data_IF_542923471449
#
_entry.id   IF_542923471449
#
_cell.length_a   1.000
_cell.length_b   1.000
_cell.length_c   1.000
_cell.angle_alpha   90.00
_cell.angle_beta   90.00
_cell.angle_gamma   90.00
#
_symmetry.space_group_name_H-M   'P 1'
#
loop_
_entity.id
_entity.type
_entity.pdbx_description
1 polymer ?
#
# COMPACT_ATOMS: atom_id res chain seq x y z
N UNK A 1 64.37 -17.93 -83.36
CA UNK A 1 63.57 -19.03 -83.34
C UNK A 1 63.04 -19.04 -81.54
N UNK A 2 61.39 -19.03 -81.36
CA UNK A 2 61.05 -19.22 -79.86
C UNK A 2 61.79 -18.76 -78.60
N UNK A 3 61.61 -17.62 -77.89
CA UNK A 3 62.13 -17.86 -76.71
C UNK A 3 60.95 -18.09 -75.75
N UNK A 4 61.07 -18.26 -75.00
CA UNK A 4 59.71 -18.22 -73.87
C UNK A 4 60.06 -17.93 -72.93
N UNK A 5 58.83 -16.88 -72.17
CA UNK A 5 59.01 -15.77 -71.56
C UNK A 5 58.32 -16.20 -70.08
N UNK A 6 59.21 -16.00 -68.94
CA UNK A 6 59.11 -16.80 -67.60
C UNK A 6 58.21 -16.01 -67.04
N UNK A 7 56.87 -16.35 -66.18
CA UNK A 7 55.98 -15.87 -65.62
C UNK A 7 56.62 -16.20 -64.27
N UNK A 8 57.36 -14.76 -63.56
CA UNK A 8 57.88 -14.75 -62.16
C UNK A 8 57.88 -13.39 -61.79
N UNK A 9 57.47 -12.53 -62.48
CA UNK A 9 57.23 -11.33 -61.80
C UNK A 9 55.87 -10.58 -61.41
N UNK A 10 54.71 -10.89 -61.14
CA UNK A 10 53.36 -10.11 -60.87
C UNK A 10 53.38 -11.10 -59.60
N UNK A 11 53.56 -10.84 -58.67
CA UNK A 11 52.69 -10.95 -56.93
C UNK A 11 53.34 -10.13 -55.91
N UNK A 12 53.45 -8.82 -56.04
CA UNK A 12 53.73 -8.12 -54.81
C UNK A 12 52.25 -7.95 -54.32
N UNK A 13 51.77 -8.71 -53.54
CA UNK A 13 50.49 -8.51 -52.79
C UNK A 13 50.88 -7.52 -51.75
N UNK A 14 50.34 -6.23 -52.14
CA UNK A 14 50.02 -5.11 -50.64
C UNK A 14 49.56 -5.87 -50.11
N UNK A 15 49.82 -6.10 -48.95
CA UNK A 15 49.04 -6.46 -47.47
C UNK A 15 48.72 -5.05 -46.75
N UNK A 16 47.27 -4.58 -47.33
CA UNK A 16 46.93 -3.72 -46.44
C UNK A 16 46.16 -3.94 -45.07
N UNK A 17 47.00 -3.99 -44.30
CA UNK A 17 46.35 -4.29 -42.80
C UNK A 17 45.41 -3.12 -42.18
N UNK A 18 43.93 -3.41 -42.50
CA UNK A 18 42.57 -3.15 -41.80
C UNK A 18 43.17 -3.29 -40.33
N UNK A 19 43.58 -1.87 -39.64
CA UNK A 19 43.80 -2.17 -38.31
C UNK A 19 42.05 -1.62 -38.09
N UNK A 20 41.03 -2.82 -37.65
CA UNK A 20 39.86 -2.34 -37.15
C UNK A 20 39.93 -1.67 -35.80
N UNK A 21 39.90 -0.25 -35.52
CA UNK A 21 39.80 0.03 -34.56
C UNK A 21 38.29 0.07 -33.85
N UNK A 22 38.25 -1.11 -33.32
CA UNK A 22 37.13 -0.95 -32.64
C UNK A 22 36.74 -0.26 -31.18
N UNK A 23 36.17 0.55 -32.05
CA UNK A 23 35.39 1.15 -30.59
C UNK A 23 34.63 0.80 -29.75
N UNK A 24 35.28 0.00 -28.55
CA UNK A 24 34.33 -0.26 -27.20
C UNK A 24 34.12 0.95 -27.03
N UNK A 25 32.55 1.55 -27.61
CA UNK A 25 31.92 1.98 -26.85
C UNK A 25 31.08 1.66 -25.72
N UNK A 26 31.92 2.26 -24.22
CA UNK A 26 31.43 1.58 -23.04
C UNK A 26 29.88 1.74 -23.12
N UNK A 27 29.79 0.68 -22.69
CA UNK A 27 27.82 0.49 -22.53
C UNK A 27 28.14 0.94 -21.37
N UNK A 28 27.46 1.63 -21.05
CA UNK A 28 27.03 2.46 -20.03
C UNK A 28 26.01 1.44 -19.44
N UNK A 29 26.41 0.13 -18.80
CA UNK A 29 24.82 0.11 -17.83
C UNK A 29 24.59 1.01 -16.57
N UNK A 30 23.54 1.33 -17.05
CA UNK A 30 22.70 2.23 -16.31
C UNK A 30 22.37 1.16 -15.25
N UNK A 31 23.27 2.01 -13.79
CA UNK A 31 23.50 1.18 -12.69
C UNK A 31 21.96 0.86 -12.71
N UNK A 32 21.31 -0.18 -12.20
CA UNK A 32 20.25 -0.53 -11.38
C UNK A 32 20.16 0.53 -10.36
N UNK A 33 18.81 1.38 -10.33
CA UNK A 33 18.79 2.82 -9.62
C UNK A 33 18.83 2.33 -8.19
N UNK A 34 18.69 2.44 -6.92
CA UNK A 34 19.05 1.75 -5.96
C UNK A 34 17.17 1.59 -5.81
N UNK A 35 16.72 0.76 -4.99
CA UNK A 35 14.96 0.40 -4.95
C UNK A 35 15.36 -0.50 -3.75
N UNK A 36 14.14 -0.03 -2.83
CA UNK A 36 13.47 -0.55 -1.85
C UNK A 36 12.44 -1.47 -1.79
N UNK A 37 11.90 -2.13 -1.07
CA UNK A 37 10.65 -2.75 -1.15
C UNK A 37 10.12 -2.31 0.39
N UNK A 38 8.64 -1.71 -0.13
CA UNK A 38 8.09 -1.29 1.48
C UNK A 38 6.76 -2.50 1.01
N UNK A 39 6.30 -3.31 2.27
CA UNK A 39 5.62 -4.49 2.83
C UNK A 39 4.19 -3.05 2.96
N UNK A 40 2.93 -2.89 2.41
CA UNK A 40 1.78 -2.17 2.86
C UNK A 40 0.68 -2.80 2.65
N UNK A 41 -0.45 -2.01 2.63
CA UNK A 41 -1.97 -2.29 2.42
C UNK A 41 -2.85 -2.82 1.25
N UNK A 42 -3.29 -3.15 0.64
CA UNK A 42 -4.49 -3.22 -0.52
C UNK A 42 -5.12 -1.91 -0.31
N UNK A 43 -5.83 -1.93 0.77
CA UNK A 43 -6.47 0.06 0.87
C UNK A 43 -5.19 0.98 0.88
N UNK A 44 -4.36 0.65 1.15
CA UNK A 44 -3.22 1.79 1.22
C UNK A 44 -2.99 1.99 -0.48
N UNK A 45 -2.80 1.29 -1.08
CA UNK A 45 -2.52 1.08 -2.47
C UNK A 45 -3.74 2.01 -3.55
N UNK A 46 -4.83 0.95 -3.16
CA UNK A 46 -6.35 1.16 -3.53
C UNK A 46 -6.34 2.48 -3.57
N UNK A 47 -6.08 3.20 -2.61
CA UNK A 47 -6.58 4.89 -1.87
C UNK A 47 -5.64 5.76 -3.21
N UNK A 48 -4.73 5.39 -3.74
CA UNK A 48 -3.95 6.48 -4.86
C UNK A 48 -2.52 6.97 -3.94
N UNK A 49 -2.80 7.13 -2.81
CA UNK A 49 -1.21 8.17 -2.46
C UNK A 49 -0.11 7.33 -2.50
N UNK A 50 -0.17 6.37 -2.97
CA UNK A 50 1.61 6.08 -3.69
C UNK A 50 1.93 6.32 -4.89
N UNK A 51 0.96 6.62 -6.23
CA UNK A 51 1.21 7.25 -7.17
C UNK A 51 1.78 8.84 -6.99
N UNK A 52 0.86 9.34 -5.95
CA UNK A 52 1.24 10.90 -5.67
C UNK A 52 2.37 10.55 -5.18
N UNK A 53 3.05 10.17 -3.79
CA UNK A 53 3.73 10.80 -2.77
C UNK A 53 5.23 9.96 -3.30
N UNK A 54 4.78 8.54 -4.04
CA UNK A 54 6.40 8.39 -4.72
C UNK A 54 7.18 8.66 -5.46
N UNK A 55 6.41 9.09 -6.68
CA UNK A 55 7.41 10.36 -7.54
C UNK A 55 8.12 11.12 -7.03
N UNK A 56 7.89 11.45 -6.11
CA UNK A 56 8.46 12.90 -5.57
C UNK A 56 9.70 12.78 -5.13
N UNK A 57 9.32 11.75 -3.76
CA UNK A 57 10.51 10.86 -3.25
C UNK A 57 11.43 10.21 -4.19
N UNK A 58 11.11 9.54 -4.92
CA UNK A 58 12.35 8.63 -6.14
C UNK A 58 13.05 10.11 -7.29
N UNK A 59 12.06 11.02 -7.75
CA UNK A 59 12.60 12.22 -8.25
C UNK A 59 13.89 13.27 -7.34
N UNK A 60 13.90 13.00 -5.59
CA UNK A 60 15.07 13.95 -5.07
C UNK A 60 15.75 12.70 -4.85
N UNK A 61 15.37 11.51 -4.57
CA UNK A 61 17.03 10.40 -4.22
C UNK A 61 17.13 9.43 -5.19
N UNK A 62 16.83 9.52 -6.25
CA UNK A 62 16.94 8.68 -6.96
C UNK A 62 16.86 6.91 -6.40
N UNK A 63 15.82 6.54 -5.35
CA UNK A 63 15.62 5.25 -4.77
C UNK A 63 14.09 4.96 -5.27
N UNK A 64 14.32 4.49 -5.99
CA UNK A 64 12.91 3.42 -6.65
C UNK A 64 11.84 2.88 -5.23
N UNK A 65 11.02 3.19 -5.12
CA UNK A 65 9.82 2.56 -4.00
C UNK A 65 8.97 1.47 -4.42
N UNK A 66 9.31 0.21 -4.48
CA UNK A 66 8.46 -0.99 -4.75
C UNK A 66 7.73 -1.61 -3.85
N UNK A 67 6.19 -1.38 -3.98
CA UNK A 67 5.13 -1.44 -3.18
C UNK A 67 4.64 -2.43 -3.67
N UNK A 68 4.10 -3.61 -1.73
CA UNK A 68 3.64 -4.82 -2.08
C UNK A 68 2.21 -4.69 -1.29
N UNK A 69 1.46 -4.43 -1.87
CA UNK A 69 -0.03 -3.88 -1.19
C UNK A 69 -1.12 -5.79 -0.91
N UNK A 70 -1.06 -5.96 0.42
CA UNK A 70 -1.24 -6.97 0.78
C UNK A 70 -2.23 -6.50 1.81
N UNK A 71 -2.73 -7.96 2.69
CA UNK A 71 -3.40 -7.66 4.15
C UNK A 71 -2.47 -7.04 5.07
N UNK A 72 -3.04 -6.50 6.37
CA UNK A 72 -1.82 -5.93 6.86
C UNK A 72 -1.23 -7.29 8.00
N UNK A 73 -1.81 -8.21 8.17
CA UNK A 73 -1.26 -9.60 8.50
C UNK A 73 -0.25 -10.07 7.66
N UNK A 74 -0.07 -9.77 6.35
CA UNK A 74 0.63 -10.89 5.45
C UNK A 74 1.62 -9.38 5.24
N UNK A 75 1.73 -8.63 5.00
CA UNK A 75 2.55 -7.34 4.76
C UNK A 75 3.88 -7.71 6.21
N UNK A 76 2.95 -8.11 7.07
CA UNK A 76 3.86 -8.14 8.51
C UNK A 76 4.81 -9.43 8.39
N UNK A 77 3.66 -10.08 8.18
CA UNK A 77 4.38 -11.55 8.08
C UNK A 77 5.84 -11.75 6.73
N UNK A 78 5.24 -10.94 5.38
CA UNK A 78 6.31 -11.19 4.67
C UNK A 78 7.61 -10.14 5.45
N UNK A 79 7.49 -8.96 6.07
CA UNK A 79 8.15 -8.35 7.17
C UNK A 79 8.78 -9.11 7.86
N UNK A 80 8.68 -10.42 8.37
CA UNK A 80 9.27 -11.23 9.74
C UNK A 80 10.25 -12.55 8.73
N UNK A 81 9.76 -12.51 7.37
CA UNK A 81 10.98 -13.39 6.73
C UNK A 81 11.93 -12.40 5.86
N UNK A 82 11.91 -10.87 6.01
CA UNK A 82 13.11 -10.55 5.36
C UNK A 82 12.63 -10.20 3.63
N UNK A 83 11.05 -10.21 3.01
CA UNK A 83 10.74 -9.87 1.96
C UNK A 83 10.32 -8.41 1.90
N UNK A 84 10.69 -7.53 2.82
CA UNK A 84 10.98 -6.15 2.33
C UNK A 84 11.61 -5.55 3.13
N UNK A 85 12.09 -4.05 3.03
CA UNK A 85 12.94 -2.94 3.68
C UNK A 85 12.06 -2.41 4.84
N UNK A 86 11.07 -1.88 4.24
CA UNK A 86 10.19 -1.22 4.89
C UNK A 86 8.20 -1.69 5.20
N UNK A 87 7.62 -1.41 6.52
CA UNK A 87 6.58 -1.65 6.65
C UNK A 87 5.74 -0.03 6.64
N UNK A 88 4.56 0.13 5.84
CA UNK A 88 3.79 1.07 5.79
C UNK A 88 2.27 0.75 6.22
N UNK A 89 1.65 0.55 7.64
CA UNK A 89 0.33 -0.05 7.79
C UNK A 89 -0.29 1.05 8.60
N UNK A 90 -1.49 0.46 9.17
CA UNK A 90 -1.96 0.88 9.75
C UNK A 90 -3.22 0.07 10.92
N UNK A 91 -2.13 -0.95 11.43
CA UNK A 91 -2.53 -1.77 12.69
C UNK A 91 -1.79 -1.37 13.59
N UNK A 92 -2.19 -0.02 14.42
CA UNK A 92 -1.10 -0.05 15.51
C UNK A 92 -0.55 -1.46 16.46
N UNK A 93 -1.66 -2.25 16.88
CA UNK A 93 -1.62 -2.80 17.43
C UNK A 93 -0.46 -4.42 16.99
N UNK A 94 -0.88 -4.17 15.98
CA UNK A 94 0.11 -5.41 15.40
C UNK A 94 1.16 -5.15 14.91
N UNK A 95 1.40 -3.54 14.56
CA UNK A 95 2.97 -3.10 14.29
C UNK A 95 3.56 -2.84 15.43
N UNK A 96 2.96 -2.96 16.99
CA UNK A 96 3.79 -2.21 18.10
C UNK A 96 4.34 -3.37 18.76
N UNK A 97 3.36 -4.79 18.13
CA UNK A 97 3.92 -6.24 18.75
C UNK A 97 5.11 -6.63 17.39
N UNK A 98 4.95 -6.35 16.49
CA UNK A 98 6.42 -6.61 15.55
C UNK A 98 7.41 -5.62 15.40
N UNK A 99 7.42 -4.71 16.52
CA UNK A 99 8.76 -4.11 16.70
C UNK A 99 9.04 -4.98 17.75
N UNK A 100 8.21 -4.93 19.19
CA UNK A 100 8.56 -5.54 20.36
C UNK A 100 9.22 -7.00 20.29
N UNK A 101 8.26 -7.77 19.19
CA UNK A 101 9.33 -8.86 18.65
C UNK A 101 10.29 -8.74 17.99
N UNK A 102 11.24 -7.66 18.29
CA UNK A 102 12.21 -6.89 17.27
C UNK A 102 12.71 -7.61 15.65
N UNK A 103 11.09 -7.60 14.90
CA UNK A 103 11.26 -7.80 13.62
C UNK A 103 11.66 -6.30 12.74
N UNK A 104 10.76 -5.10 13.60
CA UNK A 104 10.98 -3.93 13.44
C UNK A 104 11.85 -3.31 14.51
N UNK A 105 12.57 -2.37 13.71
CA UNK A 105 13.59 -1.05 14.40
C UNK A 105 12.82 -0.11 15.37
N UNK A 106 11.99 0.11 14.45
CA UNK A 106 10.92 1.45 15.67
C UNK A 106 9.46 1.86 14.70
N UNK A 107 8.73 2.06 15.14
CA UNK A 107 7.41 2.57 14.59
C UNK A 107 7.65 4.10 14.91
N UNK A 108 7.00 4.56 13.94
CA UNK A 108 6.81 5.84 13.36
C UNK A 108 5.45 6.38 13.10
N UNK A 109 4.57 7.27 13.75
CA UNK A 109 3.55 7.46 13.33
C UNK A 109 3.79 8.46 11.76
N UNK A 110 2.94 8.46 10.73
CA UNK A 110 3.00 9.16 9.76
C UNK A 110 1.51 10.28 8.94
N UNK A 111 0.32 9.60 9.12
CA UNK A 111 -0.45 10.15 8.84
C UNK A 111 -1.77 9.55 9.52
N UNK A 112 -3.14 10.04 9.15
CA UNK A 112 -4.34 9.41 9.82
C UNK A 112 -5.20 9.65 8.56
N UNK A 113 -5.93 8.51 8.46
CA UNK A 113 -7.69 8.77 8.06
C UNK A 113 -9.06 8.46 8.53
N UNK A 114 -9.92 8.03 8.37
CA UNK A 114 -10.57 7.39 8.83
C UNK A 114 -11.54 6.54 8.31
N UNK A 115 -12.08 5.75 8.62
CA UNK A 115 -13.18 4.42 8.75
C UNK A 115 -14.20 5.56 8.78
N UNK A 116 -14.94 4.62 7.77
CA UNK A 116 -16.37 4.60 7.14
C UNK A 116 -17.46 3.08 7.03
N UNK A 117 -18.24 4.05 7.30
CA UNK A 117 -19.86 2.89 7.15
C UNK A 117 -20.68 3.47 5.99
N UNK A 118 -20.22 2.26 4.87
CA UNK A 118 -20.53 2.67 3.49
C UNK A 118 -22.34 1.62 3.87
N UNK A 119 -23.33 2.16 2.76
CA UNK A 119 -24.27 1.20 2.41
C UNK A 119 -25.00 2.16 1.35
N UNK A 120 -26.37 1.05 0.94
CA UNK A 120 -27.54 1.52 0.18
C UNK A 120 -28.17 2.98 0.84
N UNK A 121 -28.10 3.68 -0.60
CA UNK A 121 -29.31 5.14 -0.42
C UNK A 121 -30.43 4.54 0.61
N UNK A 122 -31.04 3.23 0.33
CA UNK A 122 -32.33 2.84 0.93
C UNK A 122 -32.16 2.77 2.97
N UNK A 123 -30.62 2.70 3.04
CA UNK A 123 -30.46 2.41 4.90
C UNK A 123 -31.28 1.59 5.02
N UNK A 124 -31.29 0.29 4.90
CA UNK A 124 -32.80 -0.59 5.48
C UNK A 124 -33.01 -0.76 7.47
N UNK A 125 -31.26 -0.57 7.49
CA UNK A 125 -30.96 -0.82 9.00
C UNK A 125 -31.63 0.82 9.35
N UNK A 126 -31.55 1.64 9.08
CA UNK A 126 -31.43 3.03 9.23
C UNK A 126 -30.51 3.58 10.16
N UNK A 127 -29.65 3.24 9.88
CA UNK A 127 -28.07 4.07 10.53
C UNK A 127 -27.44 5.10 9.87
N UNK A 128 -28.14 5.37 9.18
CA UNK A 128 -27.65 7.31 8.66
C UNK A 128 -27.48 8.54 9.72
N UNK A 129 -26.50 9.08 10.28
CA UNK A 129 -26.41 9.89 11.35
C UNK A 129 -25.85 9.22 12.37
N UNK A 130 -25.94 8.11 12.37
CA UNK A 130 -25.79 7.80 13.57
C UNK A 130 -24.25 7.92 14.40
N UNK A 131 -23.95 8.86 15.49
CA UNK A 131 -23.01 9.38 15.55
C UNK A 131 -21.56 8.24 16.25
N UNK A 132 -22.31 6.56 16.97
CA UNK A 132 -21.45 5.63 17.19
C UNK A 132 -21.38 4.79 16.46
N UNK A 133 -20.12 4.19 15.96
CA UNK A 133 -20.27 3.46 14.90
C UNK A 133 -20.58 1.62 15.53
N UNK A 134 -20.40 1.65 16.60
CA UNK A 134 -20.29 0.33 17.62
C UNK A 134 -22.43 -0.24 17.45
N UNK A 135 -23.07 1.45 17.68
CA UNK A 135 -24.79 1.31 17.56
C UNK A 135 -24.81 1.27 16.00
N UNK A 136 -24.78 1.70 15.43
CA UNK A 136 -25.02 1.54 14.14
C UNK A 136 -25.09 0.11 13.74
N UNK A 137 -23.53 -0.35 13.88
CA UNK A 137 -23.11 -2.14 13.42
C UNK A 137 -24.68 -3.17 14.69
N UNK A 138 -24.80 -2.77 15.66
CA UNK A 138 -25.93 -3.05 16.69
C UNK A 138 -27.08 -2.94 15.56
N UNK A 139 -28.07 -2.26 15.26
CA UNK A 139 -28.68 -1.72 14.23
C UNK A 139 -28.80 -2.75 13.38
N UNK A 140 -27.29 -2.94 12.32
CA UNK A 140 -27.36 -3.45 11.17
C UNK A 140 -27.84 -5.32 11.43
N UNK A 141 -27.12 -5.71 12.33
CA UNK A 141 -26.99 -7.33 13.35
C UNK A 141 -28.93 -7.27 13.59
N UNK A 142 -29.42 -5.92 14.50
CA UNK A 142 -30.58 -6.02 14.71
C UNK A 142 -31.50 -6.42 13.75
N UNK A 143 -31.23 -6.07 12.56
CA UNK A 143 -31.87 -5.64 11.23
C UNK A 143 -31.49 -7.04 10.60
N UNK A 144 -30.92 -7.70 11.05
CA UNK A 144 -30.22 -9.02 9.85
C UNK A 144 -29.77 -7.92 8.42
N UNK A 145 -29.41 -7.19 8.31
CA UNK A 145 -29.59 -6.35 7.05
C UNK A 145 -27.95 -6.85 6.58
N UNK A 146 -28.21 -7.00 5.35
CA UNK A 146 -26.70 -7.43 4.57
C UNK A 146 -25.54 -6.80 5.19
N UNK A 147 -24.36 -7.33 5.48
CA UNK A 147 -22.94 -6.70 5.98
C UNK A 147 -21.96 -7.27 5.16
N UNK A 148 -21.08 -6.89 4.02
CA UNK A 148 -19.96 -7.17 3.34
C UNK A 148 -18.54 -6.69 4.27
N UNK A 149 -18.33 -7.96 4.67
CA UNK A 149 -16.83 -7.75 5.26
C UNK A 149 -15.38 -8.50 4.75
N UNK A 150 -14.58 -7.68 4.89
CA UNK A 150 -13.14 -8.04 4.68
C UNK A 150 -12.79 -9.91 4.51
N UNK A 151 -12.71 -9.54 6.12
CA UNK A 151 -12.65 -11.65 6.41
C UNK A 151 -11.52 -12.02 5.52
N UNK A 152 -9.78 -11.18 5.55
CA UNK A 152 -8.51 -11.28 5.18
C UNK A 152 -7.56 -11.01 6.43
N UNK A 153 -7.85 -10.79 7.47
CA UNK A 153 -7.13 -10.62 8.82
C UNK A 153 -6.08 -9.10 8.23
N UNK A 154 -6.71 -8.15 7.59
CA UNK A 154 -6.26 -7.11 7.19
C UNK A 154 -6.53 -5.99 8.56
N UNK A 155 -6.26 -4.31 8.62
CA UNK A 155 -6.41 -3.39 9.46
C UNK A 155 -7.68 -3.32 9.74
N UNK A 156 -8.01 -3.23 8.37
CA UNK A 156 -9.60 -2.53 8.32
C UNK A 156 -10.48 -4.00 8.77
N UNK A 157 -10.24 -5.23 8.00
CA UNK A 157 -11.18 -6.33 9.24
C UNK A 157 -10.64 -6.30 10.71
N UNK A 158 -9.55 -5.82 11.17
CA UNK A 158 -9.34 -6.03 12.30
C UNK A 158 -10.18 -5.04 13.62
N UNK A 159 -10.10 -3.91 13.03
CA UNK A 159 -10.88 -2.37 13.20
C UNK A 159 -12.58 -2.94 13.22
N UNK A 160 -12.58 -3.35 11.73
CA UNK A 160 -14.31 -3.89 11.99
C UNK A 160 -14.74 -4.72 13.26
N UNK A 161 -13.73 -5.60 13.32
CA UNK A 161 -14.31 -6.70 14.71
C UNK A 161 -13.76 -6.24 16.09
N UNK A 162 -13.38 -5.09 15.88
CA UNK A 162 -13.44 -4.60 17.02
C UNK A 162 -14.65 -3.40 17.15
N UNK A 163 -15.06 -3.40 16.57
CA UNK A 163 -16.63 -2.14 16.73
C UNK A 163 -17.43 -2.87 16.97
N UNK A 164 -17.72 -4.23 16.18
CA UNK A 164 -18.66 -5.62 16.33
C UNK A 164 -18.23 -5.93 18.07
N UNK A 165 -17.41 -6.01 18.24
CA UNK A 165 -16.82 -6.67 19.75
C UNK A 165 -17.77 -5.09 20.82
N UNK A 166 -17.33 -3.85 20.39
CA UNK A 166 -18.08 -3.05 20.96
C UNK A 166 -19.17 -2.94 21.01
N UNK A 167 -19.72 -3.06 19.95
CA UNK A 167 -21.53 -3.29 20.12
C UNK A 167 -22.18 -4.34 20.68
N UNK A 168 -21.08 -5.44 21.34
CA UNK A 168 -21.87 -6.77 21.86
C UNK A 168 -22.08 -7.59 20.90
N UNK A 169 -22.03 -7.64 19.56
CA UNK A 169 -22.44 -9.11 18.48
C UNK A 169 -21.60 -9.53 18.11
N UNK A 170 -21.29 -10.57 17.87
CA UNK A 170 -20.55 -11.90 17.52
C UNK A 170 -21.09 -11.96 15.83
N UNK A 171 -20.25 -11.17 15.26
CA UNK A 171 -21.37 -11.42 13.12
C UNK A 171 -20.31 -12.47 12.67
N UNK A 172 -19.88 -13.47 13.03
CA UNK A 172 -18.98 -14.69 12.65
C UNK A 172 -20.39 -15.64 13.11
N UNK A 173 -20.86 -15.39 14.06
CA UNK A 173 -22.07 -16.54 14.13
C UNK A 173 -23.37 -16.61 13.06
N UNK A 174 -23.58 -16.02 12.45
CA UNK A 174 -24.16 -15.10 11.02
C UNK A 174 -23.72 -15.56 9.55
N UNK A 175 -22.22 -16.00 9.95
CA UNK A 175 -21.33 -15.87 8.55
C UNK A 175 -22.26 -16.94 7.77
N UNK A 176 -22.36 -16.61 6.29
CA UNK A 176 -23.22 -16.84 5.09
C UNK A 176 -24.67 -16.66 5.18
N UNK A 177 -24.76 -15.83 6.12
CA UNK A 177 -26.58 -14.94 6.41
C UNK A 177 -26.32 -13.71 5.89
N UNK A 178 -26.51 -12.82 6.87
CA UNK A 178 -26.36 -11.32 6.58
C UNK A 178 -24.71 -10.53 6.86
N UNK A 179 -23.90 -11.59 7.46
CA UNK A 179 -22.36 -11.50 7.71
C UNK A 179 -22.21 -11.97 6.50
N UNK A 180 -21.40 -10.95 5.46
CA UNK A 180 -21.15 -11.64 4.26
C UNK A 180 -19.21 -11.85 4.33
N UNK A 181 -18.71 -12.89 4.24
CA UNK A 181 -17.05 -12.71 4.87
C UNK A 181 -16.53 -12.68 3.09
N UNK A 182 -15.98 -11.90 2.48
CA UNK A 182 -15.48 -11.83 1.05
C UNK A 182 -14.10 -12.49 1.13
N UNK A 183 -13.18 -12.64 2.05
CA UNK A 183 -11.88 -12.84 2.12
C UNK A 183 -11.04 -12.50 1.13
N UNK A 184 -11.41 -11.24 0.71
CA UNK A 184 -10.64 -10.17 -0.06
C UNK A 184 -10.27 -9.02 0.25
N UNK A 185 -9.26 -8.29 -0.63
CA UNK A 185 -9.22 -6.88 -0.06
C UNK A 185 -10.15 -5.59 -0.62
N UNK A 186 -10.11 -4.42 -0.02
CA UNK A 186 -11.20 -3.23 0.08
C UNK A 186 -12.15 -3.21 -1.07
N UNK A 187 -11.08 -3.23 -2.18
CA UNK A 187 -11.97 -3.20 -3.43
C UNK A 187 -12.80 -3.93 -4.00
N UNK A 188 -12.49 -5.12 -4.29
CA UNK A 188 -13.66 -6.16 -4.08
C UNK A 188 -14.34 -6.49 -2.79
N UNK A 189 -14.09 -6.38 -1.83
CA UNK A 189 -15.26 -5.80 -0.59
C UNK A 189 -16.41 -5.14 -0.90
N UNK A 190 -16.05 -3.52 -1.68
CA UNK A 190 -16.80 -2.55 -1.78
C UNK A 190 -17.50 -3.30 -3.13
N UNK A 191 -17.33 -3.81 -4.06
CA UNK A 191 -17.88 -4.29 -5.50
C UNK A 191 -19.30 -5.22 -5.10
N UNK A 192 -18.86 -6.34 -3.60
CA UNK A 192 -19.64 -7.18 -3.17
C UNK A 192 -20.59 -6.55 -2.38
N UNK A 193 -20.23 -5.39 -1.78
CA UNK A 193 -21.36 -4.94 -1.07
C UNK A 193 -22.11 -4.42 -2.03
N UNK A 194 -21.79 -3.50 -3.17
CA UNK A 194 -22.61 -2.92 -3.99
C UNK A 194 -23.51 -3.79 -4.68
N UNK A 195 -22.94 -4.99 -4.96
CA UNK A 195 -23.72 -6.12 -6.01
C UNK A 195 -24.89 -6.95 -4.89
N UNK A 196 -25.00 -6.88 -3.26
CA UNK A 196 -25.57 -7.35 -2.21
C UNK A 196 -26.19 -6.28 -1.59
N UNK A 197 -26.27 -5.09 -2.08
CA UNK A 197 -26.88 -3.79 -1.74
C UNK A 197 -26.70 -3.91 -0.01
N UNK A 198 -25.78 -4.49 0.48
CA UNK A 198 -24.76 -4.42 2.09
C UNK A 198 -24.14 -3.33 2.32
N UNK A 199 -24.17 -2.88 3.80
CA UNK A 199 -23.73 -2.32 4.59
C UNK A 199 -21.54 -2.84 4.23
N UNK A 200 -21.14 -1.96 4.43
CA UNK A 200 -19.11 -2.00 4.74
C UNK A 200 -18.71 -1.37 5.66
N UNK A 201 -17.34 -1.88 6.11
CA UNK A 201 -16.40 -0.82 6.58
C UNK A 201 -15.79 -0.26 5.99
N UNK A 202 -15.11 0.71 5.51
CA UNK A 202 -13.80 1.02 4.42
C UNK A 202 -13.42 2.21 5.35
N UNK A 203 -11.64 2.51 4.68
CA UNK A 203 -11.36 3.59 4.75
C UNK A 203 -12.04 4.47 3.59
N UNK A 204 -11.74 5.68 4.20
CA UNK A 204 -12.04 7.09 3.41
C UNK A 204 -11.43 7.57 2.57
N UNK A 205 -10.18 7.08 2.12
CA UNK A 205 -9.30 7.19 0.76
C UNK A 205 -9.47 6.08 -0.32
N UNK A 206 -9.81 4.58 0.16
CA UNK A 206 -10.42 3.61 -0.67
C UNK A 206 -11.67 4.11 -0.83
N UNK A 207 -12.76 4.38 -0.41
CA UNK A 207 -14.01 5.07 -0.78
C UNK A 207 -13.88 5.95 -1.41
N UNK A 208 -13.28 6.97 -1.44
CA UNK A 208 -13.08 8.36 -2.38
C UNK A 208 -12.78 7.84 -3.72
N UNK A 209 -11.46 7.06 -3.78
CA UNK A 209 -10.75 6.41 -4.97
C UNK A 209 -12.21 5.55 -5.54
N UNK A 210 -13.10 5.10 -4.60
CA UNK A 210 -13.54 3.84 -6.03
C UNK A 210 -14.77 4.04 -6.03
N UNK A 211 -14.93 3.90 -7.45
CA UNK A 211 -15.43 4.11 -8.97
C UNK A 211 -16.83 3.77 -9.14
N UNK A 212 -17.00 2.16 -8.62
CA UNK A 212 -18.51 2.16 -8.85
C UNK A 212 -19.39 1.88 -7.69
N UNK A 213 -19.54 3.39 -7.35
CA UNK A 213 -20.82 3.42 -6.16
C UNK A 213 -21.82 3.41 -5.92
N UNK A 214 -22.36 2.99 -7.34
CA UNK A 214 -23.69 3.24 -8.20
C UNK A 214 -24.58 4.08 -6.66
N UNK A 215 -25.86 3.84 -5.99
CA UNK A 215 -26.43 4.55 -5.11
C UNK A 215 -26.10 4.55 -3.81
N UNK A 216 -24.83 3.98 -3.75
CA UNK A 216 -24.33 4.16 -1.80
C UNK A 216 -23.16 5.23 -1.67
N UNK A 217 -23.79 5.37 -0.30
CA UNK A 217 -23.03 6.54 0.41
C UNK A 217 -22.45 6.44 1.80
N UNK A 218 -21.60 7.69 2.26
CA UNK A 218 -21.51 7.57 3.62
C UNK A 218 -22.63 7.74 4.36
N UNK A 219 -22.42 6.48 5.26
CA UNK A 219 -24.02 6.72 6.20
C UNK A 219 -23.22 6.74 7.99
N UNK A 220 -22.13 6.68 8.53
CA UNK A 220 -21.79 6.67 9.32
C UNK A 220 -20.14 7.08 9.52
N UNK A 221 -20.09 8.02 10.05
CA UNK A 221 -18.47 8.69 10.28
C UNK A 221 -18.67 9.65 11.15
N UNK A 222 -17.13 10.18 11.35
CA UNK A 222 -16.96 11.04 12.65
C UNK A 222 -16.46 10.71 14.20
N UNK A 223 -16.77 9.32 14.23
CA UNK A 223 -16.82 8.14 15.38
C UNK A 223 -14.86 8.55 15.94
N UNK A 224 -14.88 9.09 16.90
CA UNK A 224 -13.24 8.55 17.41
C UNK A 224 -12.69 7.39 17.18
N UNK A 225 -13.85 6.29 17.81
CA UNK A 225 -13.40 4.96 17.07
C UNK A 225 -13.35 4.09 15.65
N UNK A 226 -13.52 5.69 15.09
CA UNK A 226 -13.06 5.45 13.70
C UNK A 226 -11.79 5.89 12.99
N UNK A 227 -10.32 6.14 13.90
CA UNK A 227 -9.75 6.63 13.93
C UNK A 227 -8.82 5.57 13.12
N UNK A 228 -7.84 6.00 12.09
CA UNK A 228 -7.03 5.29 11.39
C UNK A 228 -5.66 5.92 11.34
N UNK A 229 -5.02 5.44 12.09
CA UNK A 229 -3.41 5.39 12.15
C UNK A 229 -2.88 5.06 11.31
N UNK A 230 -1.47 5.56 10.60
CA UNK A 230 -0.66 4.86 9.97
C UNK A 230 0.27 5.00 10.16
N UNK A 231 1.23 3.87 10.48
CA UNK A 231 2.35 3.61 10.78
C UNK A 231 3.84 3.06 9.73
N UNK A 232 4.72 3.58 9.98
CA UNK A 232 6.15 3.16 9.11
C UNK A 232 6.42 2.63 10.07
N UNK A 233 7.67 1.48 9.67
CA UNK A 233 8.70 0.95 10.61
C UNK A 233 9.87 0.25 9.59
N UNK A 234 11.45 0.61 9.64
CA UNK A 234 12.10 0.01 9.49
C UNK A 234 11.90 -1.65 9.55
N UNK A 235 12.12 -2.64 8.80
CA UNK A 235 12.72 -3.81 9.15
C UNK A 235 13.88 -3.97 9.67
N UNK A 236 14.39 -4.84 10.44
CA UNK A 236 15.30 -4.76 11.51
C UNK A 236 16.36 -5.66 11.00
N UNK A 237 17.45 -5.29 10.59
CA UNK A 237 18.50 -5.33 9.84
C UNK A 237 19.61 -5.96 10.47
N UNK A 238 19.38 -6.14 11.49
CA UNK A 238 20.09 -7.12 12.37
C UNK A 238 19.48 -8.74 12.51
N UNK A 239 18.17 -8.31 11.89
CA UNK A 239 17.77 -10.54 11.69
C UNK A 239 18.05 -10.59 10.07
N UNK A 240 17.88 -9.26 9.57
CA UNK A 240 17.58 -9.46 7.91
C UNK A 240 18.95 -8.91 7.14
N UNK A 241 19.86 -9.46 7.22
CA UNK A 241 20.82 -8.63 6.51
C UNK A 241 21.09 -7.99 5.29
N UNK A 242 20.09 -8.37 4.77
CA UNK A 242 19.79 -8.37 2.93
C UNK A 242 18.56 -6.85 3.07
N UNK A 243 18.09 -6.53 4.55
CA UNK A 243 17.53 -5.03 4.24
C UNK A 243 18.11 -3.94 3.77
N UNK A 244 17.58 -3.38 3.11
CA UNK A 244 18.61 -1.80 2.72
C UNK A 244 17.88 -1.00 3.84
N UNK A 245 19.00 -1.01 4.71
CA UNK A 245 18.57 0.01 5.95
C UNK A 245 18.50 1.46 5.88
N UNK A 246 19.70 1.59 4.86
CA UNK A 246 19.90 2.99 4.49
C UNK A 246 18.98 3.50 3.70
N UNK A 247 19.04 3.00 2.95
CA UNK A 247 17.69 3.64 1.53
C UNK A 247 16.23 3.40 2.22
N UNK A 248 15.64 2.27 3.18
CA UNK A 248 14.99 2.39 3.80
C UNK A 248 14.25 3.47 4.87
N UNK A 249 15.74 3.58 5.67
CA UNK A 249 15.54 5.06 6.37
C UNK A 249 15.15 6.51 5.51
N UNK A 250 15.80 6.20 4.52
CA UNK A 250 16.03 7.69 3.88
C UNK A 250 14.49 7.82 3.79
N UNK A 251 13.70 6.60 3.31
CA UNK A 251 12.06 6.86 3.00
C UNK A 251 11.50 7.17 3.99
N UNK A 252 11.64 6.88 5.33
CA UNK A 252 11.39 7.04 6.60
C UNK A 252 11.44 8.36 6.81
N UNK A 253 12.71 9.11 6.67
CA UNK A 253 13.08 10.66 7.25
C UNK A 253 12.41 11.26 6.29
N UNK A 254 12.54 10.92 5.06
CA UNK A 254 11.32 11.74 4.02
C UNK A 254 10.08 12.21 4.10
N UNK A 255 9.30 10.60 4.69
CA UNK A 255 7.95 10.59 4.68
C UNK A 255 7.32 10.96 5.78
N UNK A 256 8.33 11.15 6.96
CA UNK A 256 7.58 11.87 8.50
C UNK A 256 8.51 13.14 8.28
N UNK A 257 9.52 13.44 7.65
CA UNK A 257 10.02 14.85 7.30
C UNK A 257 8.77 16.33 6.59
N UNK A 258 8.93 17.51 6.55
CA UNK A 258 8.34 18.40 6.47
C UNK A 258 7.75 18.25 4.81
N UNK A 259 8.37 17.77 4.20
CA UNK A 259 8.78 17.56 2.23
C UNK A 259 7.55 16.30 2.09
N UNK A 260 7.56 15.29 2.77
CA UNK A 260 6.90 14.27 2.64
C UNK A 260 5.56 14.41 3.34
N UNK A 261 5.12 15.01 4.60
CA UNK A 261 4.20 15.15 5.58
C UNK A 261 3.43 16.57 4.29
N UNK A 262 4.02 17.03 3.47
CA UNK A 262 3.48 18.10 2.88
C UNK A 262 2.87 17.34 1.79
N UNK A 263 3.68 16.63 0.91
CA UNK A 263 3.21 15.80 0.03
C UNK A 263 2.05 15.15 0.10
N UNK A 264 1.75 14.44 1.36
CA UNK A 264 0.51 13.30 2.05
C UNK A 264 -0.19 14.00 1.89
N UNK A 265 -0.08 16.05 2.85
CA UNK A 265 -1.19 16.82 2.75
C UNK A 265 -1.63 17.19 1.27
N UNK A 266 -0.76 16.90 0.57
CA UNK A 266 -1.76 17.74 -0.62
C UNK A 266 -2.34 16.83 -1.72
N UNK A 267 -2.13 15.90 -1.41
CA UNK A 267 -2.94 14.44 -1.91
C UNK A 267 -4.92 14.75 -1.45
N UNK A 268 -5.21 15.20 -2.97
CA UNK A 268 -6.65 14.96 -2.92
C UNK A 268 -7.49 14.38 -3.64
N UNK A 269 -8.85 14.08 -3.85
CA UNK A 269 -9.44 13.40 -4.71
C UNK A 269 -10.59 14.49 -4.43
N UNK A 270 -11.20 15.11 -5.85
CA UNK A 270 -12.18 15.89 -6.25
C UNK A 270 -12.59 17.08 -4.80
N UNK A 271 -11.17 17.82 -4.53
CA UNK A 271 -11.17 18.48 -3.98
C UNK A 271 -10.89 18.13 -2.50
N UNK A 272 -11.16 17.09 -1.62
CA UNK A 272 -11.45 16.47 -0.65
C UNK A 272 -10.10 15.87 -0.51
N UNK A 273 -9.05 16.21 0.83
CA UNK A 273 -7.94 15.29 1.42
C UNK A 273 -8.13 14.36 2.24
N UNK A 274 -7.62 13.38 2.52
CA UNK A 274 -7.64 12.09 2.07
C UNK A 274 -6.77 11.34 2.98
N UNK A 275 -5.38 12.15 3.52
CA UNK A 275 -4.96 11.25 4.73
C UNK A 275 -4.08 12.86 5.39
N UNK A 276 -4.39 13.33 6.51
CA UNK A 276 -3.67 14.25 7.39
C UNK A 276 -2.54 14.07 7.98
N UNK A 277 -1.86 14.46 7.86
CA UNK A 277 0.18 14.17 8.40
C UNK A 277 -0.25 14.27 9.82
N UNK A 278 0.23 13.73 10.43
CA UNK A 278 1.03 13.80 11.69
C UNK A 278 1.58 12.93 12.53
N UNK A 279 3.01 12.60 11.56
CA UNK A 279 4.60 12.16 12.46
C UNK A 279 4.92 13.32 13.25
N UNK A 280 5.31 13.79 13.98
CA UNK A 280 6.03 14.20 14.79
C UNK A 280 7.87 14.56 14.11
N UNK A 281 8.08 15.72 14.45
CA UNK A 281 9.56 15.93 14.00
C UNK A 281 10.31 14.86 14.96
N UNK A 282 11.17 14.52 14.34
CA UNK A 282 12.65 13.94 15.91
C UNK A 282 13.05 14.77 16.01
N UNK A 283 12.76 15.41 16.98
CA UNK A 283 13.64 16.29 18.05
C UNK A 283 15.19 15.44 18.27
#
# INVERSE_FOLDING_TARGET
MRGAFGRRDVLKLALATFALLSLAIPISRAAAGDFIIVQSTTSTQNSGLFEHILPIFTKKTGIEVRVVGVGTGQALKNAEKGDGDVVLAHSQPDEEKFVAEGWGVKRYPVMYNDFIIVGPAADPARIAGIKQAPDALKKIAEAQASFASRADDSGTHKAELKLWQQAGVNPKASSGSWYLETGSGMGATLNTAVGKQAYALTDRGTWLAFANKDDFKVLVEGDDKLFNQYGVILVNPAKHPNVKAKEGQAFIDWLTGPEGQAAIASYKIDGQQLFFPNAHPQS
#
